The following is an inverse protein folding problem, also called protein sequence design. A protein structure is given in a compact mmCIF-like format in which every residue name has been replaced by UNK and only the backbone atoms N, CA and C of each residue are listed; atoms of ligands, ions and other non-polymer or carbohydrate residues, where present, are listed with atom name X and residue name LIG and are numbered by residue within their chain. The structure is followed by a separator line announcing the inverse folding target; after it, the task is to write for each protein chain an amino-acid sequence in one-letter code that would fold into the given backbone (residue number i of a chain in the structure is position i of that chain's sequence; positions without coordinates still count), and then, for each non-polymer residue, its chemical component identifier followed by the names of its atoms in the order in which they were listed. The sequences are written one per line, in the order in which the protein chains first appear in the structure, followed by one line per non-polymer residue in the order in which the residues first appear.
data_IF_262774697501
#
_entry.id   IF_262774697501
#
_cell.length_a   1.000
_cell.length_b   1.000
_cell.length_c   1.000
_cell.angle_alpha   90.00
_cell.angle_beta   90.00
_cell.angle_gamma   90.00
#
_symmetry.space_group_name_H-M   'P 1'
#
loop_
_entity.id
_entity.type
_entity.pdbx_description
1 polymer ?
#
# COMPACT_ATOMS: atom_id res chain seq x y z
N UNK A 1 -16.10 3.56 -7.61
CA UNK A 1 -16.83 4.98 -7.14
C UNK A 1 -16.71 6.10 -8.26
N UNK A 2 -17.70 6.85 -8.33
CA UNK A 2 -17.56 8.26 -8.84
C UNK A 2 -17.40 8.83 -7.48
N UNK A 3 -16.26 9.49 -7.73
CA UNK A 3 -15.37 10.27 -6.56
C UNK A 3 -13.89 11.04 -7.95
N UNK A 4 -14.21 12.14 -7.58
CA UNK A 4 -12.35 12.48 -7.93
C UNK A 4 -11.00 12.41 -7.29
N UNK A 5 -11.60 11.94 -6.21
CA UNK A 5 -10.33 11.36 -5.11
C UNK A 5 -9.65 10.84 -6.00
N UNK A 6 -7.86 10.68 -6.40
CA UNK A 6 -7.17 9.74 -6.89
C UNK A 6 -6.67 8.90 -5.74
N UNK A 7 -7.43 8.06 -5.28
CA UNK A 7 -7.20 7.04 -4.36
C UNK A 7 -7.16 5.33 -4.91
N UNK A 8 -6.86 4.15 -4.26
CA UNK A 8 -7.13 2.98 -4.04
C UNK A 8 -6.89 2.51 -2.79
N UNK A 9 -7.99 1.58 -2.13
CA UNK A 9 -7.73 0.89 -0.81
C UNK A 9 -7.89 -0.44 -0.92
N UNK A 10 -7.42 -1.59 -0.02
CA UNK A 10 -7.57 -2.63 0.31
C UNK A 10 -8.37 -2.90 1.50
N UNK A 11 -9.82 -2.92 1.49
CA UNK A 11 -10.98 -3.50 2.68
C UNK A 11 -10.44 -4.66 3.17
N UNK A 12 -10.70 -4.89 4.86
CA UNK A 12 -10.97 -6.30 4.95
C UNK A 12 -11.66 -7.15 4.14
N UNK A 13 -11.37 -8.68 4.04
CA UNK A 13 -11.68 -9.76 2.79
C UNK A 13 -11.65 -9.53 1.91
N UNK A 14 -10.69 -8.67 1.75
CA UNK A 14 -9.87 -8.63 0.01
C UNK A 14 -10.35 -7.80 -1.06
N UNK A 15 -11.69 -6.98 -0.48
CA UNK A 15 -11.85 -6.49 -1.59
C UNK A 15 -11.15 -4.35 -2.06
N UNK A 16 -11.17 -4.80 -2.99
CA UNK A 16 -10.49 -3.85 -3.54
C UNK A 16 -11.49 -2.18 -3.99
N UNK A 17 -11.24 -1.02 -3.81
CA UNK A 17 -12.19 0.07 -3.84
C UNK A 17 -10.93 1.24 -4.95
N UNK A 18 -11.06 1.26 -5.76
CA UNK A 18 -10.81 2.31 -6.86
C UNK A 18 -11.46 3.50 -7.41
N UNK A 19 -10.75 4.65 -6.74
CA UNK A 19 -12.09 5.38 -7.13
C UNK A 19 -11.32 6.33 -8.73
N UNK A 20 -12.12 6.66 -9.51
CA UNK A 20 -11.96 7.28 -11.15
C UNK A 20 -11.09 8.28 -11.24
N UNK A 21 -10.81 9.52 -10.24
CA UNK A 21 -9.48 9.99 -10.30
C UNK A 21 -8.36 9.39 -10.23
N UNK A 22 -8.29 8.19 -9.99
CA UNK A 22 -7.09 7.73 -10.08
C UNK A 22 -6.48 7.38 -11.62
N UNK A 23 -7.35 6.77 -12.04
CA UNK A 23 -7.08 6.75 -13.63
C UNK A 23 -6.81 7.24 -14.55
N UNK A 24 -6.63 8.86 -14.37
CA UNK A 24 -5.30 9.63 -15.31
C UNK A 24 -3.97 9.50 -15.23
N UNK A 25 -3.68 9.26 -13.55
CA UNK A 25 -2.44 8.48 -13.27
C UNK A 25 -1.84 7.01 -13.72
N UNK A 26 -2.75 6.28 -13.53
CA UNK A 26 -2.55 5.33 -14.07
C UNK A 26 -2.33 4.94 -15.93
N UNK A 27 -3.36 5.73 -16.64
CA UNK A 27 -3.21 5.64 -17.76
C UNK A 27 -3.53 4.54 -18.52
N UNK A 28 -2.50 3.06 -18.23
CA UNK A 28 -3.04 2.23 -18.75
C UNK A 28 -3.04 0.58 -17.28
N UNK A 29 -3.78 -0.41 -18.16
CA UNK A 29 -3.45 -1.38 -17.02
C UNK A 29 -2.47 -1.93 -15.96
N UNK A 30 -1.59 -1.78 -16.79
CA UNK A 30 -0.29 -2.01 -16.19
C UNK A 30 0.15 -1.50 -15.07
N UNK A 31 0.28 0.01 -15.06
CA UNK A 31 -0.12 0.79 -13.73
C UNK A 31 -1.65 0.54 -13.25
N UNK A 32 -2.16 0.26 -13.29
CA UNK A 32 -3.71 0.60 -12.05
C UNK A 32 -2.76 -1.02 -11.57
N UNK A 33 -2.44 -2.50 -12.37
CA UNK A 33 -2.11 -3.47 -11.84
C UNK A 33 -0.99 -3.01 -11.10
N UNK A 34 -0.12 -2.10 -11.04
CA UNK A 34 0.91 -2.18 -9.93
C UNK A 34 0.21 -1.39 -9.00
N UNK A 35 -0.79 -0.60 -8.55
CA UNK A 35 -1.72 0.03 -7.85
C UNK A 35 -2.03 -1.31 -7.17
N UNK A 36 -3.35 -1.99 -8.18
CA UNK A 36 -3.48 -3.08 -7.10
C UNK A 36 -2.86 -4.29 -6.20
N UNK A 37 -1.98 -4.38 -6.99
CA UNK A 37 -0.79 -5.08 -7.05
C UNK A 37 -0.08 -4.44 -5.20
N UNK A 38 -0.01 -3.37 -5.28
CA UNK A 38 0.20 -2.69 -4.11
C UNK A 38 -0.37 -3.07 -3.11
N UNK A 39 -1.96 -2.46 -3.18
CA UNK A 39 -2.85 -2.64 -2.07
C UNK A 39 -3.11 -4.04 -1.84
N UNK A 40 -2.75 -4.97 -2.46
CA UNK A 40 -3.14 -6.73 -2.47
C UNK A 40 -2.07 -7.07 -1.04
N UNK A 41 -0.75 -6.57 -1.49
CA UNK A 41 0.31 -6.45 -0.49
C UNK A 41 0.55 -5.98 0.87
N UNK A 42 -0.72 -4.96 0.99
CA UNK A 42 -0.86 -4.24 2.38
C UNK A 42 -1.80 -5.02 2.83
N UNK A 43 -2.79 -5.88 2.31
CA UNK A 43 -3.75 -7.15 3.16
C UNK A 43 -2.71 -8.54 3.27
N UNK A 44 -1.93 -8.59 2.42
CA UNK A 44 -1.33 -9.66 2.86
C UNK A 44 -0.56 -9.82 3.68
N UNK A 45 0.88 -9.30 3.77
CA UNK A 45 0.95 -8.64 4.66
C UNK A 45 0.84 -8.25 6.21
N UNK A 46 -0.69 -8.06 6.00
CA UNK A 46 -1.42 -7.35 7.13
C UNK A 46 -0.91 -6.06 7.69
N UNK A 47 -0.81 -4.74 6.82
CA UNK A 47 -0.06 -3.91 7.34
C UNK A 47 -1.28 -3.25 8.16
N UNK A 48 -2.57 -2.93 7.36
CA UNK A 48 -3.64 -2.54 8.57
C UNK A 48 -3.77 -2.91 9.96
N UNK A 49 -3.68 -4.56 9.87
CA UNK A 49 -3.66 -4.67 11.42
C UNK A 49 -2.43 -4.12 12.60
N UNK A 50 -1.46 -4.40 11.46
CA UNK A 50 0.64 -3.84 12.44
C UNK A 50 -0.59 -1.83 12.79
N UNK A 51 -1.08 -1.64 11.87
CA UNK A 51 -1.53 -0.16 11.91
C UNK A 51 -2.73 0.24 12.83
N UNK A 52 -3.46 -0.80 13.26
CA UNK A 52 -4.80 -0.66 14.08
C UNK A 52 -3.71 -1.22 15.55
N UNK A 53 -2.84 -2.07 15.38
CA UNK A 53 -2.57 -2.30 16.93
C UNK A 53 -1.37 -1.04 17.36
N UNK A 54 -0.84 -0.24 16.57
CA UNK A 54 -0.10 0.77 17.05
C UNK A 54 -0.85 1.38 17.31
N UNK A 55 -1.92 1.84 16.89
CA UNK A 55 -2.79 2.93 17.08
C UNK A 55 -3.14 2.65 18.62
N UNK A 56 -4.34 1.28 18.83
CA UNK A 56 -4.49 0.98 20.37
C UNK A 56 -3.13 0.90 21.21
N UNK A 57 -1.77 0.77 20.90
CA UNK A 57 -0.70 1.14 22.10
C UNK A 57 -0.88 2.43 22.75
N UNK A 58 -0.60 2.97 21.09
CA UNK A 58 -0.39 4.48 21.29
C UNK A 58 -1.85 5.17 22.37
N UNK A 59 -2.80 4.74 22.05
CA UNK A 59 -4.13 5.05 22.58
C UNK A 59 -4.10 4.84 24.47
N UNK A 60 -3.65 3.29 24.31
CA UNK A 60 -3.44 2.88 25.91
C UNK A 60 -2.06 3.38 26.76
N UNK A 61 -0.61 4.13 25.57
CA UNK A 61 -0.20 4.48 26.31
C UNK A 61 -0.45 5.95 26.54
N UNK A 62 -1.13 6.52 26.26
CA UNK A 62 -2.06 8.13 26.26
C UNK A 62 -2.67 8.44 27.71
N UNK A 63 -3.13 7.39 27.48
CA UNK A 63 -4.08 7.14 28.84
C UNK A 63 -3.61 6.23 30.20
N UNK A 64 -2.38 5.92 29.94
CA UNK A 64 -1.56 5.17 31.19
C UNK A 64 -0.72 6.55 31.76
N UNK A 65 -0.05 7.62 30.42
CA UNK A 65 0.77 8.79 30.58
C UNK A 65 -0.68 9.63 31.51
N UNK A 66 -1.12 10.05 31.47
CA UNK A 66 -2.93 10.97 31.89
C UNK A 66 -2.75 10.16 33.22
N UNK A 67 -2.95 9.26 33.28
CA UNK A 67 -2.96 8.73 35.07
C UNK A 67 -2.25 9.15 35.83
N UNK A 68 -0.70 8.67 35.56
CA UNK A 68 0.65 9.11 35.86
C UNK A 68 0.83 10.13 36.03
N UNK A 69 0.67 11.24 34.77
CA UNK A 69 0.84 12.87 35.44
C UNK A 69 -0.19 13.32 36.78
N UNK A 70 -1.67 12.77 36.35
CA UNK A 70 -2.30 12.72 37.71
C UNK A 70 -2.21 13.03 39.08
N UNK A 71 -1.42 11.54 38.63
CA UNK A 71 -1.39 10.80 40.38
C UNK A 71 0.77 11.78 40.72
N UNK A 72 0.72 11.87 39.81
CA UNK A 72 2.20 12.65 40.12
C UNK A 72 2.19 14.04 40.40
N UNK A 73 1.03 15.00 40.74
CA UNK A 73 0.49 16.07 41.10
C UNK A 73 1.27 17.15 40.30
N UNK A 74 1.27 16.60 38.82
CA UNK A 74 1.86 17.27 37.55
C UNK A 74 0.76 18.44 37.34
N UNK A 75 0.90 19.93 37.21
CA UNK A 75 0.12 20.85 36.96
C UNK A 75 -0.81 20.66 35.59
N UNK A 76 -2.09 20.84 36.18
CA UNK A 76 -3.41 20.49 34.81
C UNK A 76 -2.82 21.33 33.32
N UNK A 77 -2.38 22.55 33.72
CA UNK A 77 -1.28 22.47 32.04
C UNK A 77 -0.33 21.91 31.60
N UNK A 78 0.47 21.17 32.38
CA UNK A 78 1.25 20.68 32.28
C UNK A 78 1.02 19.08 31.39
N UNK A 79 -0.24 18.68 32.06
CA UNK A 79 -0.74 17.67 31.69
C UNK A 79 -1.33 17.56 30.74
N UNK A 80 -1.87 18.80 30.11
CA UNK A 80 -2.52 18.71 28.86
C UNK A 80 -2.21 19.38 28.24
N UNK A 81 -0.96 19.94 28.14
CA UNK A 81 0.38 19.82 26.82
C UNK A 81 0.75 18.42 26.76
N UNK A 82 1.18 17.46 27.35
CA UNK A 82 1.77 16.64 27.21
C UNK A 82 0.47 15.68 26.39
N UNK A 83 -0.80 15.55 27.16
CA UNK A 83 -1.28 14.75 26.04
C UNK A 83 -1.97 15.23 25.12
N UNK A 84 -2.15 16.56 24.45
CA UNK A 84 -2.14 17.03 23.15
C UNK A 84 -0.84 16.99 22.27
N UNK A 85 0.27 17.38 22.99
CA UNK A 85 1.69 16.89 22.41
C UNK A 85 1.70 15.00 21.57
N UNK A 86 1.03 14.37 22.53
CA UNK A 86 0.61 12.78 22.27
C UNK A 86 -0.09 12.63 21.73
N UNK A 87 -0.84 13.28 21.56
CA UNK A 87 -2.32 12.87 20.99
C UNK A 87 -2.41 13.20 19.42
N UNK A 88 -1.72 14.92 19.11
CA UNK A 88 -1.23 15.03 17.91
C UNK A 88 -0.15 14.20 17.19
N UNK A 89 0.92 13.69 17.59
CA UNK A 89 1.99 13.13 17.10
C UNK A 89 1.41 11.65 16.96
N UNK A 90 0.58 11.37 17.85
CA UNK A 90 0.27 9.71 17.25
C UNK A 90 -0.94 10.07 16.62
N UNK A 91 -1.79 10.78 15.77
CA UNK A 91 -2.87 11.48 14.99
C UNK A 91 -2.34 10.91 13.29
N UNK A 92 -1.03 12.03 13.52
CA UNK A 92 -0.24 11.93 12.50
C UNK A 92 0.36 11.05 11.99
N UNK A 93 0.98 10.12 13.09
CA UNK A 93 1.98 8.55 12.80
C UNK A 93 0.94 7.67 11.95
N UNK A 94 -0.65 7.39 12.48
CA UNK A 94 -2.14 6.61 12.43
C UNK A 94 -2.47 6.61 10.95
N UNK A 95 -2.43 7.67 10.72
CA UNK A 95 -2.90 7.80 9.25
C UNK A 95 -1.74 7.47 7.69
N UNK A 96 -0.86 7.04 8.21
CA UNK A 96 0.17 6.92 7.03
C UNK A 96 0.70 5.37 7.55
N UNK A 97 0.96 4.50 6.48
CA UNK A 97 1.68 3.11 6.61
C UNK A 97 3.61 3.72 6.60
N UNK A 98 3.94 2.72 7.57
CA UNK A 98 5.34 2.95 7.72
C UNK A 98 6.09 3.19 6.60
N UNK A 99 7.15 3.83 6.76
CA UNK A 99 8.16 3.37 4.93
C UNK A 99 8.64 2.28 5.05
N UNK A 100 8.71 1.67 5.65
CA UNK A 100 9.14 -0.18 5.70
C UNK A 100 7.92 -0.97 5.33
N UNK A 101 6.31 -0.95 5.67
CA UNK A 101 5.34 -0.98 5.12
C UNK A 101 5.27 -0.92 3.57
N UNK A 102 5.34 0.19 3.20
CA UNK A 102 5.52 1.03 2.05
C UNK A 102 6.42 0.47 1.17
N UNK A 103 7.87 -0.18 1.49
CA UNK A 103 8.91 -0.27 0.91
C UNK A 103 8.26 -2.46 0.96
N UNK A 104 7.79 -2.43 1.53
CA UNK A 104 7.50 -4.08 1.63
C UNK A 104 6.56 -4.28 0.55
N UNK A 105 5.24 -3.85 0.34
CA UNK A 105 3.97 -3.23 -0.30
C UNK A 105 4.51 -2.72 -2.03
N UNK A 106 5.05 -2.33 -2.24
CA UNK A 106 5.84 -1.77 -3.21
C UNK A 106 7.08 -2.94 -3.95
N UNK A 107 8.05 -3.73 -3.44
CA UNK A 107 8.08 -5.12 -4.06
C UNK A 107 7.14 -6.45 -4.23
N UNK A 108 6.35 -6.53 -3.31
CA UNK A 108 5.27 -8.13 -3.66
C UNK A 108 4.32 -7.35 -4.44
N UNK A 109 4.36 -5.81 -4.56
CA UNK A 109 3.03 -5.23 -5.52
C UNK A 109 3.80 -5.61 -6.73
N UNK A 110 4.93 -4.89 -7.36
CA UNK A 110 5.81 -5.45 -8.33
C UNK A 110 5.53 -6.60 -9.03
N UNK A 111 6.21 -7.81 -8.21
CA UNK A 111 6.22 -9.42 -8.04
C UNK A 111 4.40 -9.83 -8.26
N UNK A 112 3.37 -9.28 -8.18
CA UNK A 112 1.64 -9.65 -8.38
C UNK A 112 1.68 -9.02 -9.23
N UNK A 113 1.68 -7.74 -9.97
CA UNK A 113 1.68 -7.08 -11.04
C UNK A 113 2.29 -7.94 -12.23
N UNK A 114 3.46 -8.81 -12.22
CA UNK A 114 4.36 -9.69 -13.21
C UNK A 114 3.22 -11.23 -12.83
N UNK A 115 3.07 -11.55 -11.87
CA UNK A 115 2.53 -13.10 -11.76
C UNK A 115 1.20 -12.75 -12.39
N UNK A 116 0.92 -11.42 -12.30
CA UNK A 116 -0.72 -11.37 -13.08
C UNK A 116 -0.45 -10.94 -14.32
N UNK A 117 0.64 -11.11 -15.21
CA UNK A 117 1.09 -11.11 -16.77
C UNK A 117 1.34 -9.44 -16.85
N UNK A 118 1.21 -8.43 -15.80
CA UNK A 118 1.63 -7.33 -15.99
C UNK A 118 2.85 -6.75 -16.38
N UNK A 119 3.26 -5.81 -17.12
CA UNK A 119 4.62 -5.73 -16.91
C UNK A 119 5.08 -4.53 -16.30
N UNK A 120 5.80 -5.33 -15.11
CA UNK A 120 6.69 -4.40 -13.64
C UNK A 120 7.28 -3.29 -14.10
N UNK A 121 7.66 -2.96 -14.99
CA UNK A 121 8.77 -1.88 -15.90
C UNK A 121 7.95 -0.75 -15.71
N UNK A 122 6.70 -0.72 -15.99
CA UNK A 122 5.69 0.27 -15.55
C UNK A 122 5.74 1.46 -14.54
N UNK A 123 5.89 0.63 -13.23
CA UNK A 123 6.12 0.97 -11.97
C UNK A 123 6.96 2.33 -12.04
N UNK A 124 8.20 2.32 -12.40
CA UNK A 124 8.96 3.61 -12.25
C UNK A 124 8.18 4.57 -13.16
N UNK A 125 7.90 4.26 -13.99
CA UNK A 125 7.18 5.61 -14.54
C UNK A 125 6.17 6.43 -13.88
N UNK A 126 5.13 5.51 -13.66
CA UNK A 126 3.99 5.24 -13.02
C UNK A 126 4.42 6.59 -11.61
N UNK A 127 5.43 5.55 -10.44
CA UNK A 127 5.52 6.37 -9.37
C UNK A 127 6.01 7.65 -9.92
N UNK A 128 6.52 7.97 -10.70
CA UNK A 128 7.24 9.34 -11.22
C UNK A 128 5.95 10.43 -11.51
N UNK A 129 5.39 9.92 -12.23
CA UNK A 129 3.94 10.93 -12.33
C UNK A 129 3.09 10.95 -11.83
N UNK A 130 2.84 10.40 -10.13
CA UNK A 130 2.16 10.53 -9.13
C UNK A 130 3.10 11.48 -8.34
N UNK A 131 4.12 11.62 -8.52
CA UNK A 131 4.78 12.57 -7.56
C UNK A 131 5.04 13.94 -8.24
N UNK A 132 4.77 14.11 -9.65
CA UNK A 132 5.04 15.09 -10.44
C UNK A 132 3.98 15.98 -10.15
N UNK A 133 3.02 15.59 -9.89
CA UNK A 133 1.43 16.21 -9.62
C UNK A 133 1.40 17.07 -8.25
N UNK A 134 2.66 17.57 -7.69
CA UNK A 134 3.10 18.45 -6.08
C UNK A 134 2.49 19.50 -5.95
N UNK A 135 2.16 19.94 -7.03
CA UNK A 135 1.96 21.50 -6.17
C UNK A 135 0.33 22.36 -6.08
N UNK A 136 -0.78 21.89 -6.85
CA UNK A 136 -2.26 21.73 -6.31
C UNK A 136 -3.10 21.10 -6.09
N UNK A 137 -2.96 19.94 -6.29
CA UNK A 137 -3.56 18.65 -5.50
C UNK A 137 -2.80 17.25 -6.09
N UNK A 138 -1.88 17.14 -4.36
CA UNK A 138 -1.61 15.81 -3.92
C UNK A 138 -2.75 14.64 -4.49
N UNK A 139 -2.55 13.79 -5.65
CA UNK A 139 -3.48 12.48 -5.59
C UNK A 139 -3.89 12.00 -3.75
N UNK A 140 -5.02 11.99 -2.94
CA UNK A 140 -5.15 11.88 -1.82
C UNK A 140 -4.52 10.16 -1.57
N UNK A 141 -4.11 9.38 -2.57
CA UNK A 141 -3.07 8.05 -2.71
C UNK A 141 -1.81 8.74 -1.86
N UNK A 142 -1.70 9.11 -1.83
CA UNK A 142 -0.10 9.90 -1.23
C UNK A 142 -0.06 10.32 0.28
N UNK A 143 -1.23 10.45 0.56
CA UNK A 143 -1.41 11.19 1.92
C UNK A 143 -1.69 9.76 2.42
N UNK A 144 -1.73 8.57 2.55
CA UNK A 144 -1.73 7.21 3.66
C UNK A 144 -0.70 6.18 2.81
N UNK A 145 0.21 6.79 1.31
CA UNK A 145 0.58 6.00 1.02
C UNK A 145 2.10 6.92 0.44
N UNK A 146 3.03 7.55 1.39
CA UNK A 146 3.79 8.32 1.02
C UNK A 146 4.67 7.79 -0.36
N UNK A 147 4.83 8.80 -1.42
CA UNK A 147 5.83 8.86 -2.12
C UNK A 147 7.03 9.36 -2.00
N UNK A 148 8.21 8.94 -2.19
CA UNK A 148 9.53 9.65 -1.78
C UNK A 148 10.39 8.92 -3.30
N UNK A 149 11.35 9.97 -3.41
CA UNK A 149 12.73 9.80 -4.39
C UNK A 149 12.73 8.34 -4.37
N UNK A 150 12.94 8.07 -2.77
CA UNK A 150 13.61 6.60 -2.43
C UNK A 150 12.74 5.31 -2.79
N UNK A 151 11.19 5.41 -2.81
CA UNK A 151 10.22 4.25 -3.53
C UNK A 151 10.48 4.22 -4.86
N UNK A 152 10.73 5.10 -5.69
CA UNK A 152 11.12 5.16 -7.54
C UNK A 152 12.71 4.18 -7.08
N UNK A 153 13.45 5.04 -6.43
CA UNK A 153 14.83 4.18 -6.66
C UNK A 153 15.35 2.92 -6.30
N UNK A 154 14.25 2.40 -4.88
CA UNK A 154 13.91 1.19 -4.11
C UNK A 154 12.97 0.23 -5.25
N UNK A 155 12.04 1.02 -6.44
CA UNK A 155 11.05 0.02 -7.29
C UNK A 155 12.05 -0.39 -8.25
N UNK A 156 13.31 0.79 -8.84
CA UNK A 156 14.50 0.65 -9.71
C UNK A 156 15.30 -0.68 -9.57
N UNK A 157 15.58 -1.03 -8.37
CA UNK A 157 16.22 -1.99 -7.90
C UNK A 157 15.94 -3.17 -7.67
N UNK A 158 14.57 -3.50 -7.41
CA UNK A 158 13.56 -4.30 -7.18
C UNK A 158 13.30 -5.18 -8.36
N UNK A 159 13.39 -4.25 -9.50
CA UNK A 159 12.66 -5.01 -11.06
C UNK A 159 13.04 -5.92 -11.28
N UNK A 160 14.74 -6.28 -11.41
CA UNK A 160 15.35 -7.54 -12.20
C UNK A 160 14.32 -8.68 -11.23
N UNK A 161 14.19 -9.16 -10.22
CA UNK A 161 13.89 -9.61 -9.11
C UNK A 161 11.97 -9.79 -9.38
N UNK A 162 11.63 -8.90 -9.64
CA UNK A 162 9.81 -9.23 -10.19
C UNK A 162 10.01 -9.48 -11.83
N UNK A 163 11.01 -9.43 -12.47
CA UNK A 163 10.87 -9.43 -14.01
C UNK A 163 10.79 -11.16 -14.59
N UNK A 164 11.79 -12.04 -12.80
CA UNK A 164 11.61 -13.29 -13.26
C UNK A 164 10.02 -13.83 -13.14
N UNK A 165 9.39 -13.04 -12.14
CA UNK A 165 8.44 -13.58 -12.65
C UNK A 165 7.11 -13.31 -13.69
N UNK A 166 7.28 -12.62 -14.32
CA UNK A 166 6.79 -11.77 -15.75
C UNK A 166 7.58 -12.89 -16.79
N UNK A 167 5.61 -13.57 -17.15
CA UNK A 167 6.14 -14.43 -18.48
C UNK A 167 5.55 -13.92 -19.54
N UNK A 168 5.94 -12.69 -19.50
CA UNK A 168 5.02 -11.61 -21.08
C UNK A 168 3.66 -12.43 -21.35
N UNK A 169 2.76 -11.49 -20.74
CA UNK A 169 1.48 -11.26 -21.14
C UNK A 169 1.18 -10.59 -22.29
N UNK A 170 0.62 -11.29 -23.56
CA UNK A 170 -0.45 -10.42 -24.25
C UNK A 170 -1.38 -9.85 -23.33
N UNK A 171 -1.68 -8.29 -23.15
CA UNK A 171 -2.79 -8.12 -23.26
C UNK A 171 -3.78 -8.47 -23.65
N UNK A 172 -4.59 -9.43 -23.82
CA UNK A 172 -5.84 -9.78 -24.38
C UNK A 172 -6.69 -8.57 -24.01
N UNK A 173 -7.08 -7.81 -25.26
CA UNK A 173 -8.15 -6.46 -25.13
C UNK A 173 -9.29 -7.86 -25.24
N UNK A 174 -10.02 -8.16 -24.74
CA UNK A 174 -11.32 -8.51 -24.66
C UNK A 174 -12.38 -7.54 -24.61
N UNK A 175 -12.30 -6.80 -25.43
CA UNK A 175 -13.75 -6.36 -25.84
C UNK A 175 -14.99 -7.80 -25.58
N UNK A 176 -15.64 -7.89 -25.21
CA UNK A 176 -16.32 -8.64 -24.97
C UNK A 176 -17.81 -8.57 -24.20
N UNK A 177 -18.39 -7.62 -24.45
CA UNK A 177 -20.37 -8.07 -23.33
C UNK A 177 -20.39 -9.48 -23.96
N UNK A 178 -20.58 -10.59 -22.96
CA UNK A 178 -21.17 -11.35 -23.15
C UNK A 178 -21.00 -12.13 -21.45
N UNK A 179 -22.44 -12.53 -20.68
CA UNK A 179 -22.81 -12.83 -19.69
C UNK A 179 -22.58 -14.52 -20.26
N UNK A 180 -21.38 -15.00 -19.73
CA UNK A 180 -21.38 -16.62 -19.71
C UNK A 180 -20.92 -17.01 -18.58
N UNK A 181 -21.46 -18.08 -17.73
CA UNK A 181 -20.64 -18.93 -16.69
C UNK A 181 -19.12 -19.17 -16.54
N UNK A 182 -18.41 -19.01 -15.70
CA UNK A 182 -17.19 -19.27 -15.51
C UNK A 182 -16.83 -20.47 -15.44
N UNK A 183 -16.22 -21.63 -16.11
CA UNK A 183 -15.58 -22.90 -15.48
C UNK A 183 -14.29 -22.95 -15.71
N UNK A 184 -13.63 -21.91 -14.63
CA UNK A 184 -12.16 -22.24 -14.15
C UNK A 184 -10.95 -23.45 -14.68
N UNK A 185 -10.80 -24.02 -15.61
CA UNK A 185 -9.84 -25.10 -15.45
C UNK A 185 -8.00 -24.71 -15.02
N UNK A 186 -7.74 -25.15 -13.78
CA UNK A 186 -6.80 -25.04 -13.46
C UNK A 186 -5.50 -25.40 -14.12
N UNK A 187 -4.54 -24.88 -14.90
CA UNK A 187 -3.63 -25.02 -15.62
C UNK A 187 -2.50 -25.40 -14.17
N UNK A 188 -2.23 -26.69 -13.64
CA UNK A 188 -0.92 -26.76 -12.65
C UNK A 188 0.12 -26.31 -12.98
N UNK A 189 0.85 -25.28 -13.27
CA UNK A 189 2.22 -24.32 -12.99
C UNK A 189 2.61 -24.29 -12.05
N UNK A 190 3.42 -24.52 -11.20
CA UNK A 190 4.49 -24.36 -9.89
C UNK A 190 3.66 -23.18 -9.18
N UNK A 191 3.04 -23.32 -8.43
CA UNK A 191 2.21 -22.11 -7.60
C UNK A 191 3.29 -22.29 -6.62
N UNK A 192 4.14 -20.88 -6.74
CA UNK A 192 4.94 -20.49 -5.30
C UNK A 192 3.74 -20.00 -4.41
N UNK A 193 3.81 -20.29 -3.20
CA UNK A 193 2.50 -19.80 -2.28
C UNK A 193 2.99 -18.27 -1.75
N UNK A 194 1.93 -17.66 -1.73
CA UNK A 194 1.51 -16.16 -0.80
C UNK A 194 2.72 -16.11 0.07
N UNK A 195 2.44 -16.90 0.90
CA UNK A 195 3.53 -17.38 2.53
C UNK A 195 5.05 -17.85 1.68
N UNK A 196 5.48 -18.59 0.65
CA UNK A 196 7.08 -18.01 0.31
C UNK A 196 7.47 -16.95 0.16
N UNK A 197 6.71 -16.13 -0.63
CA UNK A 197 6.65 -14.60 -1.11
C UNK A 197 7.14 -13.97 0.24
N UNK A 198 6.08 -14.05 0.91
CA UNK A 198 5.99 -13.13 2.22
C UNK A 198 7.50 -13.42 3.36
N UNK A 199 8.06 -14.98 2.78
CA UNK A 199 9.00 -15.59 3.92
C UNK A 199 10.25 -14.65 3.41
N UNK A 200 10.61 -15.03 1.87
CA UNK A 200 11.43 -14.35 1.01
C UNK A 200 11.94 -12.82 1.18
N UNK A 201 10.81 -12.08 1.73
CA UNK A 201 10.99 -10.55 1.93
C UNK A 201 11.99 -10.34 2.99
N UNK A 202 11.41 -11.21 4.05
CA UNK A 202 12.33 -11.40 5.40
C UNK A 202 13.45 -11.72 5.24
N UNK A 203 13.80 -12.80 4.28
CA UNK A 203 14.97 -12.85 4.12
C UNK A 203 16.45 -11.88 3.56
N UNK A 204 16.19 -11.70 2.63
CA UNK A 204 16.81 -9.87 2.33
C UNK A 204 17.04 -9.18 2.63
N UNK A 205 16.52 -8.99 4.16
CA UNK A 205 16.54 -7.89 5.26
C UNK A 205 17.35 -8.01 6.59
N UNK A 206 18.52 -9.13 5.96
CA UNK A 206 19.87 -9.46 6.55
C UNK A 206 20.68 -9.35 6.29
#
# INVERSE_FOLDING_TARGET
MQDNAANAFCMPGGKIVVYEGLLPYTKDEASLAIVLGHEIAHAVAKHSAERLNKQLQQQYGANILGTVLGASGASSGVSQVAQMGFGLSSQLNTLRYSRKNESEADYMGLVFAAMAGYDPRVAVSFWQRMSAGKQSSQPEFLSSHPSDSKRIADSQRELPEALKYYKGGSATTTTSTTTTKSNYKSNNTGSISVNDLYKSTKKNKR
#
